data_IF_391285935512
#
_entry.id   IF_391285935512
#
_cell.length_a   1.000
_cell.length_b   1.000
_cell.length_c   1.000
_cell.angle_alpha   90.00
_cell.angle_beta   90.00
_cell.angle_gamma   90.00
#
_symmetry.space_group_name_H-M   'P 1'
#
loop_
_entity.id
_entity.type
_entity.pdbx_description
1 polymer ?
#
# COMPACT_ATOMS: atom_id res chain seq x y z
N UNK A 1 -45.00 35.39 -13.70
CA UNK A 1 -43.34 35.19 -13.84
C UNK A 1 -42.95 33.95 -13.99
N UNK A 2 -42.51 33.98 -15.08
CA UNK A 2 -41.77 32.40 -15.49
C UNK A 2 -40.35 32.35 -14.38
N UNK A 3 -40.80 31.23 -13.33
CA UNK A 3 -39.75 30.44 -12.84
C UNK A 3 -39.11 29.82 -13.44
N UNK A 4 -37.39 30.17 -13.62
CA UNK A 4 -36.86 29.69 -14.83
C UNK A 4 -37.02 28.10 -14.43
N UNK A 5 -37.11 27.18 -15.87
CA UNK A 5 -37.04 25.51 -15.22
C UNK A 5 -36.10 25.39 -15.15
N UNK A 6 -35.22 25.45 -14.21
CA UNK A 6 -34.10 24.68 -14.20
C UNK A 6 -34.51 23.18 -13.82
N UNK A 7 -33.71 22.37 -14.48
CA UNK A 7 -33.32 21.13 -14.51
C UNK A 7 -33.42 19.86 -13.18
N UNK A 8 -33.31 20.38 -12.18
CA UNK A 8 -33.57 19.88 -10.91
C UNK A 8 -34.82 20.66 -10.23
N UNK A 9 -35.79 21.15 -10.80
CA UNK A 9 -37.01 21.67 -10.08
C UNK A 9 -38.40 20.78 -10.37
N UNK A 10 -37.81 19.59 -11.22
CA UNK A 10 -38.92 18.79 -11.14
C UNK A 10 -39.12 17.49 -9.98
N UNK A 11 -39.44 16.98 -9.86
CA UNK A 11 -39.88 15.56 -8.82
C UNK A 11 -39.53 14.60 -9.32
N UNK A 12 -39.68 14.65 -10.68
CA UNK A 12 -39.29 13.37 -12.04
C UNK A 12 -38.19 13.58 -12.63
N UNK A 13 -36.74 12.93 -13.35
CA UNK A 13 -36.43 13.58 -14.62
C UNK A 13 -36.99 12.93 -15.85
N UNK A 14 -37.22 14.30 -16.82
CA UNK A 14 -37.75 14.11 -18.05
C UNK A 14 -36.67 12.88 -18.44
N UNK A 15 -37.26 12.85 -20.12
CA UNK A 15 -36.60 11.48 -20.62
C UNK A 15 -35.15 12.36 -21.40
N UNK A 16 -35.15 13.57 -21.56
CA UNK A 16 -34.09 14.03 -21.72
C UNK A 16 -32.88 14.18 -20.82
N UNK A 17 -33.40 14.05 -19.61
CA UNK A 17 -32.52 14.75 -18.39
C UNK A 17 -32.09 12.76 -18.36
N UNK A 18 -32.66 12.22 -18.11
CA UNK A 18 -32.49 10.42 -18.22
C UNK A 18 -31.33 10.16 -19.05
N UNK A 19 -31.89 10.47 -20.38
CA UNK A 19 -30.43 10.74 -21.51
C UNK A 19 -28.65 11.32 -21.56
N UNK A 20 -29.39 12.33 -20.16
CA UNK A 20 -28.07 13.31 -20.09
C UNK A 20 -27.68 12.38 -18.71
N UNK A 21 -28.26 11.66 -17.76
CA UNK A 21 -27.82 10.68 -17.14
C UNK A 21 -26.93 9.53 -16.93
N UNK A 22 -27.45 8.90 -18.50
CA UNK A 22 -26.68 7.72 -18.85
C UNK A 22 -25.18 8.64 -20.02
N UNK A 23 -25.37 9.79 -20.43
CA UNK A 23 -24.01 9.75 -21.59
C UNK A 23 -23.44 10.96 -20.44
N UNK A 24 -23.77 11.49 -19.64
CA UNK A 24 -22.96 12.15 -18.99
C UNK A 24 -22.47 12.05 -17.65
N UNK A 25 -23.78 11.37 -16.33
CA UNK A 25 -23.43 10.91 -14.93
C UNK A 25 -23.32 9.56 -15.14
N UNK A 26 -23.25 8.80 -13.97
CA UNK A 26 -23.42 7.62 -13.77
C UNK A 26 -22.16 6.56 -14.22
N UNK A 27 -21.93 5.59 -14.07
CA UNK A 27 -21.35 4.25 -14.96
C UNK A 27 -21.22 4.13 -16.41
N UNK A 28 -20.58 4.85 -17.00
CA UNK A 28 -20.28 4.53 -18.59
C UNK A 28 -18.98 3.35 -18.87
N UNK A 29 -19.86 2.71 -20.11
CA UNK A 29 -19.39 1.84 -20.46
C UNK A 29 -19.58 1.54 -22.15
N UNK A 30 -17.57 1.45 -22.78
CA UNK A 30 -17.83 1.76 -24.35
C UNK A 30 -16.68 0.71 -24.72
N UNK A 31 -17.33 0.12 -25.97
CA UNK A 31 -16.08 -0.70 -26.24
C UNK A 31 -15.24 -0.31 -26.90
N UNK A 32 -13.61 -1.04 -26.38
CA UNK A 32 -12.58 -0.36 -26.89
C UNK A 32 -11.62 -1.05 -28.17
N UNK A 33 -11.43 -0.08 -28.93
CA UNK A 33 -10.82 0.09 -30.02
C UNK A 33 -9.66 -0.42 -30.39
N UNK A 34 -8.98 -1.90 -31.37
CA UNK A 34 -7.49 -1.96 -31.37
C UNK A 34 -6.76 -1.03 -31.04
N UNK A 35 -6.87 0.12 -31.15
CA UNK A 35 -5.45 1.36 -31.14
C UNK A 35 -5.38 1.35 -29.78
N UNK A 36 -6.43 1.42 -29.15
CA UNK A 36 -6.01 1.26 -27.30
C UNK A 36 -5.59 0.39 -26.74
N UNK A 37 -5.52 -0.77 -27.60
CA UNK A 37 -3.99 -2.19 -27.02
C UNK A 37 -3.01 -2.21 -27.66
N UNK A 38 -1.53 -2.50 -26.97
CA UNK A 38 -0.34 -2.57 -27.43
C UNK A 38 0.28 -3.84 -28.64
N UNK A 39 0.91 -3.02 -29.37
CA UNK A 39 1.39 -4.79 -30.28
C UNK A 39 2.03 -5.48 -29.57
N UNK A 40 2.25 -6.82 -29.69
CA UNK A 40 3.22 -7.63 -29.27
C UNK A 40 4.25 -7.52 -28.74
N UNK A 41 5.24 -7.67 -27.56
CA UNK A 41 6.44 -6.97 -27.59
C UNK A 41 6.59 -5.71 -27.24
N UNK A 42 5.74 -5.09 -26.77
CA UNK A 42 6.02 -3.61 -26.68
C UNK A 42 6.17 -3.16 -25.45
N UNK A 43 7.01 -2.06 -24.84
CA UNK A 43 7.19 -1.63 -23.73
C UNK A 43 6.18 -0.96 -23.04
N UNK A 44 5.44 -1.22 -22.27
CA UNK A 44 4.38 -0.22 -21.25
C UNK A 44 4.64 0.68 -20.90
N UNK A 45 6.02 1.19 -20.80
CA UNK A 45 6.57 2.67 -20.66
C UNK A 45 6.48 3.71 -22.27
N UNK A 46 7.31 3.29 -22.92
CA UNK A 46 7.82 4.32 -24.14
C UNK A 46 6.68 3.73 -25.47
N UNK A 47 5.51 2.93 -25.08
CA UNK A 47 4.76 2.08 -26.05
C UNK A 47 5.15 1.32 -27.49
N UNK A 48 6.25 1.58 -27.43
CA UNK A 48 6.88 1.20 -28.83
C UNK A 48 7.62 -0.05 -29.10
N UNK A 49 7.83 -1.02 -30.09
CA UNK A 49 8.02 -2.28 -29.76
C UNK A 49 9.61 -2.30 -28.80
N UNK A 50 9.33 -3.60 -27.79
CA UNK A 50 10.30 -3.11 -26.68
C UNK A 50 11.99 -3.27 -27.34
N UNK A 51 13.07 -2.42 -27.34
CA UNK A 51 14.48 -2.77 -27.33
C UNK A 51 14.93 -3.62 -26.73
N UNK A 52 16.05 -4.50 -27.53
CA UNK A 52 16.66 -5.39 -26.90
C UNK A 52 17.86 -4.87 -26.21
N UNK A 53 18.19 -4.83 -25.10
CA UNK A 53 17.89 -6.23 -23.66
C UNK A 53 16.46 -5.93 -23.08
N UNK A 54 15.70 -6.48 -23.44
CA UNK A 54 13.85 -6.65 -23.03
C UNK A 54 13.75 -7.55 -21.45
N UNK A 55 12.96 -6.56 -20.96
CA UNK A 55 13.13 -6.87 -19.42
C UNK A 55 11.39 -6.94 -19.05
N UNK A 56 11.16 -8.22 -18.23
CA UNK A 56 9.67 -8.61 -18.10
C UNK A 56 9.69 -8.18 -16.30
N UNK A 57 8.26 -8.23 -15.78
CA UNK A 57 7.89 -7.82 -14.22
C UNK A 57 7.97 -9.62 -14.44
N UNK A 58 8.49 -10.41 -12.99
CA UNK A 58 8.22 -11.69 -12.83
C UNK A 58 7.00 -11.96 -12.50
N UNK A 59 5.81 -10.67 -11.85
CA UNK A 59 4.57 -11.02 -11.53
C UNK A 59 3.45 -11.23 -12.60
N UNK A 60 3.19 -10.03 -13.16
CA UNK A 60 1.98 -10.34 -14.88
C UNK A 60 2.88 -10.40 -15.71
N UNK A 61 4.32 -10.45 -16.02
CA UNK A 61 4.67 -10.68 -17.61
C UNK A 61 4.77 -9.67 -18.31
N UNK A 62 4.67 -7.87 -17.31
CA UNK A 62 4.38 -7.01 -18.17
C UNK A 62 5.91 -6.81 -19.06
N UNK A 63 6.11 -6.31 -20.09
CA UNK A 63 7.24 -6.44 -20.84
C UNK A 63 7.85 -4.56 -21.06
N UNK A 64 9.30 -4.68 -21.08
CA UNK A 64 9.71 -3.13 -20.81
C UNK A 64 11.17 -2.86 -21.72
N UNK A 65 11.27 -2.02 -21.95
CA UNK A 65 12.77 -1.74 -22.12
C UNK A 65 13.69 -1.74 -20.99
N UNK A 66 14.90 -2.61 -21.19
CA UNK A 66 15.76 -2.40 -19.88
C UNK A 66 16.34 -0.77 -19.32
N UNK A 67 16.16 0.13 -20.40
CA UNK A 67 16.56 1.88 -20.28
C UNK A 67 15.28 2.43 -19.43
N UNK A 68 13.98 2.05 -19.75
CA UNK A 68 12.64 3.03 -19.49
C UNK A 68 12.47 1.90 -18.22
N UNK A 69 12.44 0.93 -17.91
CA UNK A 69 12.25 -0.02 -16.57
C UNK A 69 13.32 0.59 -15.45
N UNK A 70 14.48 1.07 -16.07
CA UNK A 70 15.91 1.75 -14.96
C UNK A 70 15.54 2.62 -14.71
N UNK A 71 14.55 3.83 -15.40
CA UNK A 71 14.81 4.76 -15.53
C UNK A 71 13.31 4.90 -14.40
N UNK A 72 12.84 4.42 -14.68
CA UNK A 72 11.23 4.93 -14.04
C UNK A 72 11.47 3.77 -12.40
N UNK A 73 12.32 2.84 -12.02
CA UNK A 73 12.66 2.44 -10.87
C UNK A 73 13.90 3.58 -10.25
N UNK A 74 13.95 4.79 -10.77
CA UNK A 74 14.84 5.54 -10.28
C UNK A 74 13.92 6.32 -9.85
N UNK A 75 13.40 6.82 -10.98
CA UNK A 75 11.90 8.19 -10.22
C UNK A 75 11.37 8.01 -9.53
N UNK A 76 10.63 6.35 -9.35
CA UNK A 76 10.16 6.10 -8.22
C UNK A 76 10.83 5.80 -7.06
N UNK A 77 12.02 5.74 -6.40
CA UNK A 77 12.80 5.90 -5.32
C UNK A 77 13.40 7.45 -5.14
N UNK A 78 13.55 7.92 -5.97
CA UNK A 78 13.30 9.61 -5.70
C UNK A 78 12.67 10.20 -5.35
N UNK A 79 11.25 10.17 -5.78
CA UNK A 79 10.00 10.15 -5.57
C UNK A 79 9.58 9.79 -4.09
N UNK A 80 9.75 8.47 -3.95
CA UNK A 80 9.45 8.11 -2.57
C UNK A 80 10.25 9.12 -1.38
N UNK A 81 11.39 8.98 -1.89
CA UNK A 81 12.75 9.98 -0.80
C UNK A 81 11.90 11.01 -0.56
N UNK A 82 11.39 11.55 -1.62
CA UNK A 82 10.60 12.93 -1.26
C UNK A 82 9.59 12.85 -0.48
N UNK A 83 9.12 11.63 -0.58
CA UNK A 83 7.51 11.75 0.34
C UNK A 83 7.91 11.33 1.59
N UNK A 84 8.94 10.76 1.65
CA UNK A 84 9.14 10.37 2.73
C UNK A 84 9.78 11.64 3.68
N UNK A 85 10.94 12.33 3.39
CA UNK A 85 11.20 13.64 3.97
C UNK A 85 10.50 14.67 4.11
N UNK A 86 9.07 14.46 3.53
CA UNK A 86 7.87 15.67 3.57
C UNK A 86 7.16 14.98 4.93
N UNK A 87 6.91 14.07 4.85
CA UNK A 87 6.47 13.10 5.52
C UNK A 87 7.04 13.51 6.90
N UNK A 88 8.14 13.24 7.18
CA UNK A 88 9.26 13.43 8.70
C UNK A 88 9.25 14.76 8.72
N UNK A 89 8.89 16.00 7.88
CA UNK A 89 9.21 17.68 8.40
C UNK A 89 7.51 17.68 8.69
N UNK A 90 6.54 16.92 7.95
CA UNK A 90 5.52 17.04 9.20
C UNK A 90 4.94 16.49 9.97
N UNK A 91 5.38 15.04 10.62
CA UNK A 91 5.86 14.98 11.86
C UNK A 91 6.62 15.82 12.86
N UNK A 92 7.38 16.22 12.62
CA UNK A 92 8.36 17.27 13.59
C UNK A 92 7.70 18.39 13.57
N UNK A 93 6.71 19.20 12.52
CA UNK A 93 6.00 20.64 13.01
C UNK A 93 4.82 19.66 13.32
N UNK A 94 4.23 18.58 13.37
CA UNK A 94 3.29 18.25 14.38
C UNK A 94 3.56 17.99 16.04
N UNK A 95 5.16 17.53 15.83
CA UNK A 95 5.11 17.39 17.60
C UNK A 95 6.18 18.60 17.90
N UNK A 96 6.16 19.68 17.16
CA UNK A 96 6.76 21.27 17.72
C UNK A 96 5.45 21.30 17.92
N UNK A 97 4.22 21.69 17.18
CA UNK A 97 2.20 22.56 17.25
C UNK A 97 1.87 21.87 18.60
N UNK A 98 2.54 20.47 18.71
CA UNK A 98 1.90 19.72 20.03
C UNK A 98 2.61 20.50 21.59
N UNK A 99 3.86 20.25 21.21
CA UNK A 99 4.66 20.66 22.35
C UNK A 99 4.34 22.28 22.86
N UNK A 100 4.14 23.28 21.66
CA UNK A 100 3.77 24.58 21.92
C UNK A 100 2.50 24.79 22.81
N UNK A 101 1.24 23.91 22.30
CA UNK A 101 -0.20 23.54 22.57
C UNK A 101 0.15 23.03 24.19
N UNK A 102 1.25 22.19 24.32
CA UNK A 102 1.28 21.43 26.05
C UNK A 102 1.67 22.75 27.00
N UNK A 103 2.86 23.44 26.25
CA UNK A 103 3.64 24.70 27.05
C UNK A 103 2.56 25.83 27.69
N UNK A 104 1.70 26.01 26.47
CA UNK A 104 0.13 27.02 26.63
C UNK A 104 -0.32 26.35 27.72
N UNK A 105 -0.97 25.35 27.57
CA UNK A 105 -1.48 24.43 28.69
C UNK A 105 -0.86 24.95 30.04
N UNK A 106 0.64 24.44 30.46
CA UNK A 106 0.73 23.97 30.89
C UNK A 106 0.37 25.83 31.95
N UNK A 107 1.12 27.12 30.85
CA UNK A 107 1.34 28.11 31.75
C UNK A 107 -0.47 28.61 32.16
N UNK A 108 -0.74 28.42 31.42
CA UNK A 108 -2.51 28.51 31.70
C UNK A 108 -2.97 27.74 33.01
N UNK A 109 -2.72 26.88 33.70
CA UNK A 109 -2.43 26.10 34.81
C UNK A 109 -1.91 26.69 35.58
N UNK A 110 -0.82 26.51 35.57
CA UNK A 110 0.09 27.79 36.46
C UNK A 110 -0.78 28.75 37.02
N UNK A 111 -1.08 30.05 36.36
CA UNK A 111 -2.24 30.76 36.32
C UNK A 111 -3.23 30.81 37.02
N UNK A 112 -3.89 29.80 36.70
CA UNK A 112 -5.13 29.52 37.24
C UNK A 112 -5.11 28.93 38.43
N UNK A 113 -3.55 28.08 38.90
CA UNK A 113 -3.09 27.80 40.31
C UNK A 113 -3.09 28.85 40.86
N UNK A 114 -2.18 29.87 40.33
CA UNK A 114 -1.63 30.96 41.48
C UNK A 114 -3.20 32.02 41.94
N UNK A 115 -4.30 32.38 40.80
CA UNK A 115 -5.14 33.24 41.26
C UNK A 115 -5.94 32.46 42.35
N UNK A 116 -6.34 31.06 42.18
CA UNK A 116 -6.87 30.50 43.26
C UNK A 116 -5.73 29.85 44.44
N UNK A 117 -4.82 30.26 44.74
CA UNK A 117 -3.68 30.88 46.47
C UNK A 117 -3.67 32.20 46.62
N UNK A 118 -4.00 33.09 45.63
CA UNK A 118 -4.70 34.49 46.23
C UNK A 118 -5.80 34.45 46.64
N UNK A 119 -6.83 33.40 46.88
CA UNK A 119 -7.91 33.66 47.13
C UNK A 119 -9.22 34.01 46.84
N UNK A 120 -8.64 34.21 45.12
CA UNK A 120 -9.47 34.48 44.71
C UNK A 120 -10.46 33.35 43.38
N UNK A 121 -11.32 33.16 44.12
CA UNK A 121 -12.54 31.64 43.60
C UNK A 121 -13.10 31.92 42.07
N UNK A 122 -12.19 31.43 41.38
CA UNK A 122 -12.55 31.45 40.11
C UNK A 122 -13.92 31.41 39.73
N UNK A 123 -14.12 31.89 39.41
CA UNK A 123 -16.05 31.98 39.13
C UNK A 123 -16.60 32.24 37.82
N UNK A 124 -15.53 31.34 36.95
CA UNK A 124 -15.40 31.62 35.58
C UNK A 124 -14.97 30.40 34.77
N UNK A 125 -15.84 29.59 34.78
CA UNK A 125 -14.72 27.86 33.98
C UNK A 125 -14.56 27.04 34.61
N UNK A 126 -15.78 25.99 33.90
CA UNK A 126 -15.74 24.47 34.33
C UNK A 126 -15.01 23.90 35.20
N UNK A 127 -15.31 23.68 36.65
CA UNK A 127 -14.92 23.03 37.71
C UNK A 127 -16.47 22.65 38.56
N UNK A 128 -17.42 22.59 38.11
CA UNK A 128 -18.35 22.33 38.31
C UNK A 128 -19.18 21.11 38.55
N UNK A 129 -17.85 20.12 38.35
CA UNK A 129 -18.38 18.80 37.95
C UNK A 129 -17.59 17.47 39.49
N UNK A 130 -16.48 17.97 39.36
CA UNK A 130 -15.17 17.20 39.93
C UNK A 130 -15.04 17.50 41.81
N UNK A 131 -15.62 18.77 41.96
CA UNK A 131 -15.54 19.29 43.12
C UNK A 131 -15.57 18.38 44.50
N UNK A 132 -16.23 17.59 44.32
CA UNK A 132 -16.92 16.22 45.57
C UNK A 132 -15.81 15.40 45.57
N UNK A 133 -15.21 15.27 44.55
CA UNK A 133 -14.64 13.62 43.99
C UNK A 133 -12.68 14.09 44.66
N UNK A 134 -12.69 15.36 43.98
CA UNK A 134 -11.15 15.99 44.44
C UNK A 134 -11.06 16.24 45.73
N UNK A 135 -12.07 16.45 46.74
CA UNK A 135 -12.39 16.53 48.32
C UNK A 135 -12.30 15.04 48.93
N UNK A 136 -12.78 14.45 48.00
CA UNK A 136 -12.56 12.78 48.65
C UNK A 136 -11.47 12.25 48.62
N UNK A 137 -10.77 12.18 47.41
CA UNK A 137 -9.22 11.66 47.57
C UNK A 137 -8.18 12.88 47.69
N UNK A 138 -8.62 13.86 48.14
CA UNK A 138 -7.25 14.53 49.14
C UNK A 138 -7.73 14.35 50.24
N UNK A 139 -9.02 14.11 51.18
CA UNK A 139 -9.15 13.79 52.08
C UNK A 139 -8.55 11.76 52.77
N UNK A 140 -8.53 11.39 51.75
CA UNK A 140 -8.13 10.22 51.38
C UNK A 140 -6.50 10.35 51.50
N UNK A 141 -6.03 10.84 51.16
CA UNK A 141 -4.57 11.09 50.74
C UNK A 141 -3.70 12.27 51.93
N UNK A 142 -4.55 12.88 52.60
CA UNK A 142 -4.12 13.62 53.62
C UNK A 142 -4.27 12.00 54.77
N UNK A 143 -5.27 11.66 54.69
CA UNK A 143 -5.41 10.52 56.25
C UNK A 143 -4.19 9.65 55.47
N UNK A 144 -3.95 8.56 54.13
CA UNK A 144 -2.66 7.82 54.38
C UNK A 144 -1.04 8.58 54.91
N UNK A 145 -1.46 9.91 54.22
CA UNK A 145 -0.04 11.11 54.50
C UNK A 145 -0.28 11.06 56.20
N UNK A 146 -0.98 11.24 57.05
CA UNK A 146 -1.11 11.32 58.73
C UNK A 146 -0.45 9.83 59.16
N UNK A 147 -1.06 8.99 58.29
CA UNK A 147 -0.50 7.29 58.96
C UNK A 147 0.95 7.13 58.75
N UNK A 148 1.66 7.48 58.05
CA UNK A 148 3.24 7.87 57.80
C UNK A 148 4.43 8.42 58.50
N UNK A 149 4.04 8.03 60.12
CA UNK A 149 4.58 8.86 61.44
C UNK A 149 5.44 7.94 61.16
N UNK A 150 6.74 7.92 61.18
CA UNK A 150 7.93 7.29 62.12
C UNK A 150 8.32 7.87 62.98
N UNK A 151 8.64 6.92 64.80
CA UNK A 151 9.39 7.98 65.71
C UNK A 151 10.94 7.52 66.08
N UNK A 152 11.19 8.87 65.68
CA UNK A 152 12.66 9.12 66.09
C UNK A 152 12.88 9.70 67.51
N UNK A 153 13.52 9.31 68.60
CA UNK A 153 14.82 10.01 69.43
C UNK A 153 12.88 10.72 70.31
N UNK A 154 11.77 9.54 70.18
CA UNK A 154 10.69 10.17 71.65
C UNK A 154 9.84 11.37 70.79
N UNK A 155 10.86 12.59 69.57
CA UNK A 155 10.01 13.55 68.83
C UNK A 155 9.21 12.95 67.93
N UNK A 156 7.87 12.95 66.96
CA UNK A 156 7.23 13.02 66.51
C UNK A 156 7.80 13.90 65.18
N UNK A 157 8.48 13.39 64.07
CA UNK A 157 8.90 14.17 63.48
C UNK A 157 8.51 13.44 61.37
N UNK A 158 7.68 14.55 60.68
CA UNK A 158 7.06 14.17 59.43
C UNK A 158 8.25 13.68 58.28
N UNK A 159 8.95 12.67 58.28
CA UNK A 159 9.95 12.55 57.43
C UNK A 159 9.32 13.03 55.84
N UNK A 160 9.05 13.83 55.55
CA UNK A 160 9.19 14.31 53.69
C UNK A 160 10.42 13.95 53.14
N UNK A 161 10.41 13.05 52.40
CA UNK A 161 11.40 12.58 51.30
C UNK A 161 10.54 12.70 49.95
N UNK A 162 10.53 13.68 49.51
CA UNK A 162 10.54 13.86 47.50
C UNK A 162 11.72 13.19 47.24
N UNK A 163 11.35 11.66 47.19
CA UNK A 163 12.69 11.08 46.01
C UNK A 163 12.56 12.29 44.64
N UNK A 164 13.59 12.22 44.19
CA UNK A 164 13.58 12.65 42.72
C UNK A 164 12.70 11.42 41.55
N UNK A 165 12.65 10.31 42.10
CA UNK A 165 12.02 9.52 41.63
C UNK A 165 10.46 9.49 41.87
N UNK A 166 10.18 9.96 42.86
CA UNK A 166 8.35 10.45 43.02
C UNK A 166 8.41 11.96 42.45
N UNK A 167 9.33 12.79 42.59
CA UNK A 167 9.13 13.93 41.48
C UNK A 167 8.67 13.46 39.88
N UNK A 168 9.73 12.76 39.63
CA UNK A 168 10.02 12.41 38.12
C UNK A 168 8.32 11.93 37.97
N UNK A 169 7.89 11.23 38.29
CA UNK A 169 6.38 10.04 38.85
C UNK A 169 5.02 10.79 38.68
N UNK A 170 5.26 11.79 39.27
CA UNK A 170 4.14 12.92 39.80
C UNK A 170 4.03 14.21 38.35
N UNK A 171 5.38 14.73 38.00
CA UNK A 171 5.72 15.08 37.04
C UNK A 171 5.11 14.47 35.86
N UNK A 172 5.30 13.30 35.11
CA UNK A 172 5.18 12.01 34.28
C UNK A 172 3.79 12.26 34.42
N UNK A 173 2.89 12.09 35.70
CA UNK A 173 1.19 11.83 35.57
C UNK A 173 0.49 13.02 34.96
N UNK A 174 1.26 14.19 35.64
CA UNK A 174 0.25 15.46 35.37
C UNK A 174 0.78 16.02 33.82
N UNK A 175 2.01 15.58 33.04
CA UNK A 175 1.97 15.97 31.84
C UNK A 175 1.20 14.77 31.07
N UNK A 176 0.57 13.70 31.55
CA UNK A 176 -0.48 13.13 30.96
C UNK A 176 -2.06 13.36 31.40
N UNK A 177 -2.31 14.17 32.01
CA UNK A 177 -3.44 14.55 32.66
C UNK A 177 -3.51 15.74 31.48
N UNK A 178 -2.54 16.13 31.16
CA UNK A 178 -2.76 17.73 30.68
C UNK A 178 -3.14 17.23 29.35
N UNK A 179 -2.32 16.26 28.86
CA UNK A 179 -2.12 15.71 27.30
C UNK A 179 -3.60 15.28 26.95
N UNK A 180 -4.59 14.91 27.94
CA UNK A 180 -5.84 14.03 28.06
C UNK A 180 -6.53 15.19 27.87
N UNK A 181 -6.64 16.25 28.92
CA UNK A 181 -7.31 17.46 28.73
C UNK A 181 -7.22 18.24 27.40
N UNK A 182 -6.58 18.74 26.41
CA UNK A 182 -5.65 19.13 25.61
C UNK A 182 -6.42 17.84 24.79
N UNK A 183 -6.78 17.10 24.39
CA UNK A 183 -7.35 16.10 23.42
C UNK A 183 -8.98 16.49 23.48
N UNK A 184 -9.24 16.37 24.75
CA UNK A 184 -10.59 16.79 25.23
C UNK A 184 -11.40 18.01 24.56
N UNK A 185 -10.60 18.91 24.77
CA UNK A 185 -10.59 20.49 24.21
C UNK A 185 -10.96 20.66 23.06
N UNK A 186 -9.33 19.79 22.14
CA UNK A 186 -9.54 19.79 20.78
C UNK A 186 -10.71 18.82 19.92
N UNK A 187 -11.47 18.15 21.04
CA UNK A 187 -12.69 17.32 20.26
C UNK A 187 -13.87 17.84 20.54
N UNK A 188 -13.97 18.92 21.49
CA UNK A 188 -15.08 19.54 21.49
C UNK A 188 -15.05 20.50 20.73
N UNK A 189 -14.26 21.38 20.57
CA UNK A 189 -13.84 22.45 19.98
C UNK A 189 -14.39 21.96 18.20
N UNK A 190 -14.08 20.31 17.67
CA UNK A 190 -14.43 19.81 16.83
C UNK A 190 -16.31 19.78 16.58
N UNK A 191 -16.90 19.49 17.60
CA UNK A 191 -18.17 18.98 17.65
C UNK A 191 -19.31 19.82 17.88
N UNK A 192 -19.47 20.67 18.36
CA UNK A 192 -20.31 21.40 18.44
C UNK A 192 -21.60 22.09 18.10
N UNK A 193 -21.08 21.84 16.58
CA UNK A 193 -22.41 23.12 15.84
C UNK A 193 -23.10 21.76 14.42
N UNK A 194 -24.48 22.13 14.06
CA UNK A 194 -24.72 21.30 12.92
C UNK A 194 -24.94 21.44 11.39
N UNK A 195 -23.62 22.33 11.54
CA UNK A 195 -23.28 23.20 10.05
C UNK A 195 -21.87 22.91 9.45
N UNK A 196 -22.46 22.20 8.64
CA UNK A 196 -20.79 21.27 7.75
C UNK A 196 -20.44 22.29 6.74
N UNK A 197 -21.25 23.54 6.58
CA UNK A 197 -20.71 24.76 5.31
C UNK A 197 -19.99 26.05 6.11
N UNK A 198 -19.44 25.79 7.35
CA UNK A 198 -19.06 26.72 8.04
C UNK A 198 -17.19 26.72 7.70
N UNK A 199 -16.54 27.44 7.09
CA UNK A 199 -15.21 27.44 5.98
C UNK A 199 -13.82 26.60 7.81
N UNK A 200 -14.53 27.23 8.86
CA UNK A 200 -13.94 27.13 9.86
C UNK A 200 -14.44 25.87 10.72
N UNK A 201 -15.04 25.00 10.21
CA UNK A 201 -15.48 23.81 11.13
C UNK A 201 -15.55 22.82 9.80
N UNK A 202 -15.55 23.17 8.49
CA UNK A 202 -14.94 22.44 7.92
C UNK A 202 -14.00 21.14 8.10
N UNK A 203 -13.92 20.20 8.37
CA UNK A 203 -12.57 19.26 8.81
C UNK A 203 -11.22 19.79 8.08
N UNK A 204 -10.17 20.37 8.60
CA UNK A 204 -9.16 20.99 7.99
C UNK A 204 -8.63 19.67 8.22
N UNK A 205 -8.67 19.26 6.76
CA UNK A 205 -7.13 18.33 6.58
C UNK A 205 -6.37 19.03 6.66
N UNK A 206 -5.40 18.75 7.71
CA UNK A 206 -4.48 19.81 8.13
C UNK A 206 -3.17 19.05 7.23
N UNK A 207 -2.72 19.84 5.80
CA UNK A 207 -1.98 19.34 4.89
C UNK A 207 -0.47 18.04 5.59
N UNK A 208 -0.50 19.03 6.85
CA UNK A 208 0.58 18.19 7.74
C UNK A 208 -0.08 16.77 8.44
N UNK A 209 -1.05 16.82 8.81
CA UNK A 209 -1.52 15.63 9.58
C UNK A 209 -1.78 14.72 8.57
N UNK A 210 -2.47 14.79 7.57
CA UNK A 210 -2.42 14.26 5.96
C UNK A 210 -1.13 13.53 5.76
N UNK A 211 0.20 14.35 5.55
CA UNK A 211 1.11 13.75 5.17
C UNK A 211 2.11 13.26 6.05
N UNK A 212 1.42 13.37 7.34
CA UNK A 212 1.96 12.57 8.85
C UNK A 212 1.30 10.59 8.36
N UNK A 213 0.48 10.90 8.48
CA UNK A 213 -0.55 9.97 9.14
C UNK A 213 -0.88 8.91 7.43
N UNK A 214 -0.05 9.36 6.14
CA UNK A 214 0.02 8.57 5.25
C UNK A 214 1.23 7.28 5.45
N UNK A 215 0.52 6.07 6.05
CA UNK A 215 1.18 5.05 6.45
C UNK A 215 1.44 4.03 5.27
N UNK A 216 2.45 4.27 4.42
CA UNK A 216 2.91 3.07 3.24
C UNK A 216 4.19 3.52 3.30
N UNK A 217 5.03 2.39 3.63
CA UNK A 217 6.55 2.11 3.02
C UNK A 217 6.24 1.67 1.76
N UNK A 218 6.60 2.81 1.03
CA UNK A 218 6.02 2.75 -0.39
C UNK A 218 7.37 2.13 -1.08
N UNK A 219 6.97 0.98 -1.89
CA UNK A 219 8.01 0.16 -2.61
C UNK A 219 7.58 0.83 -3.83
N UNK A 220 8.43 0.89 -5.04
CA UNK A 220 8.57 1.02 -6.45
C UNK A 220 6.77 -0.06 -6.79
N UNK A 221 6.47 0.47 -7.60
CA UNK A 221 4.77 0.20 -8.08
C UNK A 221 5.28 -0.51 -9.84
N UNK A 222 5.12 -1.93 -9.97
CA UNK A 222 5.23 -2.17 -11.78
C UNK A 222 4.10 -1.04 -12.44
N UNK A 223 4.53 -0.33 -13.17
CA UNK A 223 3.47 0.56 -14.20
C UNK A 223 2.45 -0.26 -14.57
N UNK A 224 2.70 -1.54 -14.94
CA UNK A 224 1.85 -2.77 -15.74
C UNK A 224 0.95 -2.59 -14.46
N UNK A 225 0.58 -2.56 -13.44
CA UNK A 225 -0.09 -2.84 -12.51
C UNK A 225 -1.41 -1.94 -12.29
N UNK A 226 -2.66 -2.75 -12.34
CA UNK A 226 -3.73 -2.54 -12.16
C UNK A 226 -4.30 -2.15 -10.54
N UNK A 227 -5.07 -1.63 -10.43
CA UNK A 227 -5.79 -1.54 -8.90
C UNK A 227 -6.02 -3.21 -8.19
N UNK A 228 -6.62 -3.55 -9.04
CA UNK A 228 -6.62 -5.71 -8.93
C UNK A 228 -5.14 -6.17 -8.95
N UNK A 229 -4.61 -5.80 -9.79
CA UNK A 229 -2.92 -6.58 -9.59
C UNK A 229 -1.95 -6.16 -8.94
N UNK A 230 -2.33 -4.92 -7.90
CA UNK A 230 -0.87 -3.96 -7.42
C UNK A 230 0.06 -5.10 -7.58
N UNK A 231 1.19 -5.09 -7.83
CA UNK A 231 2.23 -5.57 -7.39
C UNK A 231 3.54 -4.95 -7.31
N UNK A 232 4.56 -5.18 -6.61
CA UNK A 232 5.92 -3.91 -6.23
C UNK A 232 6.97 -5.18 -7.78
N UNK A 233 7.86 -4.04 -7.71
CA UNK A 233 9.02 -4.35 -8.77
C UNK A 233 10.11 -3.79 -8.60
N UNK A 234 11.24 -4.54 -9.07
CA UNK A 234 12.58 -4.32 -8.79
C UNK A 234 13.62 -4.74 -9.58
N UNK A 235 15.03 -4.06 -9.66
CA UNK A 235 15.78 -4.54 -9.85
C UNK A 235 16.01 -6.40 -10.42
N UNK A 236 16.17 -6.59 -9.16
CA UNK A 236 16.43 -8.12 -8.76
C UNK A 236 14.92 -8.96 -9.66
N UNK A 237 13.80 -8.26 -9.40
CA UNK A 237 12.27 -8.96 -10.20
C UNK A 237 12.06 -8.97 -11.15
N UNK A 238 13.24 -8.12 -11.97
CA UNK A 238 13.16 -8.22 -13.43
C UNK A 238 13.45 -9.14 -14.45
N UNK A 239 12.95 -10.09 -14.96
CA UNK A 239 13.72 -11.49 -15.80
C UNK A 239 14.03 -10.49 -17.32
N UNK A 240 15.01 -10.85 -17.54
CA UNK A 240 15.65 -10.68 -19.01
C UNK A 240 14.65 -11.98 -20.11
N UNK A 241 14.22 -10.86 -21.03
CA UNK A 241 13.69 -11.58 -22.20
C UNK A 241 14.14 -11.83 -22.97
N UNK A 242 14.16 -13.30 -23.70
CA UNK A 242 15.17 -13.72 -25.06
C UNK A 242 13.68 -13.95 -25.95
N UNK A 243 13.94 -13.04 -26.59
CA UNK A 243 12.30 -13.29 -27.91
C UNK A 243 13.72 -14.12 -29.06
N UNK A 244 13.39 -15.61 -29.80
CA UNK A 244 13.43 -16.05 -30.84
C UNK A 244 13.22 -15.20 -32.47
N UNK A 245 13.95 -14.57 -32.85
CA UNK A 245 13.16 -13.48 -34.24
C UNK A 245 13.99 -14.22 -35.29
N UNK A 246 12.88 -14.52 -36.31
CA UNK A 246 13.09 -14.37 -37.55
C UNK A 246 12.90 -13.63 -38.82
N UNK A 247 13.74 -13.02 -39.57
CA UNK A 247 13.83 -12.11 -40.39
C UNK A 247 13.07 -12.57 -41.44
N UNK A 248 11.80 -12.05 -41.48
CA UNK A 248 11.09 -12.16 -43.14
C UNK A 248 11.80 -11.93 -44.25
N UNK A 249 10.92 -11.85 -45.83
CA UNK A 249 11.72 -11.56 -46.61
C UNK A 249 11.74 -10.05 -46.71
N UNK A 250 10.54 -9.20 -46.06
CA UNK A 250 10.80 -7.72 -46.60
C UNK A 250 11.40 -7.15 -45.34
N UNK A 251 12.38 -7.96 -44.92
CA UNK A 251 13.13 -6.85 -43.74
C UNK A 251 12.52 -6.62 -42.21
N UNK A 252 11.56 -6.92 -42.50
CA UNK A 252 10.59 -6.99 -40.81
C UNK A 252 11.29 -7.96 -39.71
N UNK A 253 11.22 -7.77 -38.73
CA UNK A 253 11.99 -8.69 -37.60
C UNK A 253 10.72 -9.21 -36.97
N UNK A 254 10.18 -10.38 -37.32
CA UNK A 254 8.98 -11.28 -36.76
C UNK A 254 9.24 -12.37 -35.07
N UNK A 255 8.45 -11.85 -34.08
CA UNK A 255 9.18 -12.87 -33.08
C UNK A 255 8.33 -14.00 -33.43
N UNK A 256 9.15 -15.27 -33.21
CA UNK A 256 8.19 -16.56 -33.40
C UNK A 256 8.29 -17.46 -32.24
N UNK A 257 7.69 -18.15 -31.67
CA UNK A 257 8.12 -19.41 -30.96
C UNK A 257 9.12 -20.52 -31.23
N UNK A 258 10.12 -20.79 -30.18
CA UNK A 258 11.08 -21.65 -30.81
C UNK A 258 10.77 -22.96 -31.15
N UNK A 259 9.18 -23.89 -30.15
CA UNK A 259 8.81 -24.94 -30.60
C UNK A 259 8.17 -25.09 -31.61
N UNK A 260 7.72 -23.96 -32.03
CA UNK A 260 6.43 -24.41 -33.41
C UNK A 260 7.18 -23.66 -34.50
N UNK A 261 7.55 -22.59 -34.43
CA UNK A 261 8.15 -21.76 -35.22
C UNK A 261 6.54 -20.59 -36.28
N UNK A 262 5.76 -20.76 -34.91
CA UNK A 262 4.54 -19.51 -35.02
C UNK A 262 5.13 -18.54 -34.63
N UNK A 263 4.86 -16.60 -35.67
CA UNK A 263 4.55 -15.79 -35.20
C UNK A 263 3.75 -15.18 -33.97
N UNK A 264 4.46 -15.24 -33.03
CA UNK A 264 3.69 -14.31 -31.66
C UNK A 264 3.20 -13.12 -32.10
N UNK A 265 1.87 -13.34 -31.26
CA UNK A 265 0.73 -11.89 -32.07
C UNK A 265 -0.60 -11.71 -30.18
N UNK A 266 -0.67 -10.71 -30.78
CA UNK A 266 -1.40 -10.59 -29.35
C UNK A 266 -2.93 -11.90 -29.48
N UNK A 267 -3.32 -11.88 -30.60
CA UNK A 267 -4.12 -13.49 -30.61
C UNK A 267 -3.91 -14.78 -29.75
N UNK A 268 -2.19 -15.17 -30.05
CA UNK A 268 -1.69 -16.28 -29.25
C UNK A 268 -1.47 -16.21 -27.88
N UNK A 269 -1.78 -16.48 -27.38
CA UNK A 269 -1.20 -16.42 -25.71
C UNK A 269 0.12 -17.15 -25.37
N UNK A 270 0.90 -15.63 -24.83
CA UNK A 270 2.63 -16.16 -25.04
C UNK A 270 2.90 -16.26 -23.58
N UNK A 271 3.95 -16.96 -23.32
CA UNK A 271 4.54 -17.59 -21.94
C UNK A 271 5.95 -16.92 -21.23
N UNK A 272 6.27 -16.90 -20.77
CA UNK A 272 7.66 -15.91 -20.52
C UNK A 272 8.07 -17.32 -19.42
N UNK A 273 8.93 -17.75 -19.30
CA UNK A 273 9.34 -19.32 -18.47
C UNK A 273 10.57 -18.12 -17.56
N UNK A 274 10.56 -18.24 -16.27
CA UNK A 274 11.55 -17.64 -15.31
C UNK A 274 12.09 -18.50 -14.53
N UNK A 275 13.76 -18.62 -14.14
CA UNK A 275 14.28 -17.55 -14.86
C UNK A 275 14.98 -17.25 -16.25
N UNK A 276 14.38 -18.18 -17.05
CA UNK A 276 15.66 -18.42 -18.00
C UNK A 276 15.04 -17.15 -19.29
N UNK A 277 14.01 -16.43 -19.16
CA UNK A 277 13.86 -15.87 -20.39
C UNK A 277 13.28 -16.08 -21.30
N UNK A 278 12.87 -17.33 -21.69
CA UNK A 278 12.31 -17.44 -22.72
C UNK A 278 11.07 -17.14 -22.96
N UNK A 279 10.64 -17.02 -24.61
CA UNK A 279 9.30 -16.89 -24.50
C UNK A 279 8.06 -18.30 -25.75
N UNK A 280 7.33 -18.60 -25.33
CA UNK A 280 7.26 -19.87 -25.89
C UNK A 280 5.28 -19.71 -25.83
N UNK A 281 4.63 -20.05 -26.90
CA UNK A 281 3.32 -20.31 -27.11
C UNK A 281 3.01 -20.92 -26.00
N UNK A 282 1.79 -20.61 -25.45
CA UNK A 282 0.74 -21.30 -24.81
C UNK A 282 0.73 -22.87 -25.27
N UNK A 283 -0.17 -22.82 -26.60
CA UNK A 283 -0.07 -24.44 -26.98
C UNK A 283 1.01 -25.56 -27.08
N UNK A 284 2.18 -24.74 -26.92
CA UNK A 284 3.28 -25.04 -27.05
C UNK A 284 3.81 -25.75 -25.89
N UNK A 285 3.61 -24.54 -24.53
CA UNK A 285 3.81 -24.91 -23.14
C UNK A 285 3.11 -26.20 -22.30
N UNK A 286 1.52 -25.96 -23.42
CA UNK A 286 0.90 -27.33 -22.73
C UNK A 286 1.09 -28.85 -23.64
N UNK A 287 1.90 -28.79 -24.59
CA UNK A 287 2.28 -30.03 -25.26
C UNK A 287 3.89 -30.65 -24.87
N UNK A 288 4.34 -29.57 -24.34
CA UNK A 288 5.85 -30.24 -23.82
C UNK A 288 5.97 -29.71 -22.86
N UNK A 289 6.07 -28.96 -21.67
CA UNK A 289 6.20 -28.27 -20.52
C UNK A 289 4.75 -28.79 -19.89
N UNK A 290 3.90 -29.38 -19.72
CA UNK A 290 3.07 -30.27 -18.50
C UNK A 290 3.94 -31.65 -17.61
N UNK A 291 4.20 -31.27 -16.62
CA UNK A 291 4.51 -32.31 -15.59
C UNK A 291 4.40 -33.78 -16.25
N UNK A 292 5.50 -34.40 -16.65
CA UNK A 292 5.54 -35.90 -16.52
C UNK A 292 4.55 -36.80 -15.55
N UNK A 293 3.52 -36.36 -15.22
CA UNK A 293 2.85 -37.62 -14.50
C UNK A 293 2.32 -38.95 -14.48
N UNK A 294 2.53 -39.15 -15.65
CA UNK A 294 1.95 -40.24 -16.14
C UNK A 294 3.08 -41.16 -16.99
N UNK A 295 4.54 -40.72 -16.84
CA UNK A 295 5.49 -42.29 -17.07
C UNK A 295 5.77 -42.93 -16.15
N UNK A 296 4.96 -43.91 -16.11
CA UNK A 296 5.65 -45.17 -15.49
C UNK A 296 7.96 -45.73 -15.75
N UNK A 297 8.50 -45.39 -15.40
CA UNK A 297 9.80 -45.62 -15.76
C UNK A 297 9.64 -46.93 -16.32
N UNK A 298 10.22 -46.43 -17.77
CA UNK A 298 10.12 -47.62 -18.39
C UNK A 298 11.18 -49.07 -17.70
N UNK A 299 10.12 -50.04 -18.14
CA UNK A 299 10.62 -51.36 -17.29
C UNK A 299 11.75 -51.75 -18.22
N UNK A 300 12.13 -51.46 -19.21
CA UNK A 300 12.94 -51.79 -19.86
C UNK A 300 14.50 -50.94 -19.86
N UNK A 301 14.44 -49.33 -19.59
CA UNK A 301 15.60 -49.09 -19.24
C UNK A 301 16.48 -49.82 -18.32
N UNK A 302 17.97 -48.91 -18.48
CA UNK A 302 19.18 -49.33 -17.76
C UNK A 302 17.93 -49.12 -15.77
N UNK A 303 19.30 -49.48 -14.70
CA UNK A 303 18.63 -48.66 -13.27
C UNK A 303 19.22 -47.39 -13.43
N UNK A 304 20.08 -46.63 -14.26
CA UNK A 304 20.45 -45.71 -13.86
C UNK A 304 19.88 -44.57 -14.91
N UNK A 305 19.06 -44.84 -16.17
CA UNK A 305 18.23 -44.66 -16.87
C UNK A 305 16.64 -44.48 -15.68
N UNK A 306 16.17 -45.25 -15.26
CA UNK A 306 14.92 -45.63 -14.55
C UNK A 306 15.36 -44.07 -12.96
N UNK A 307 16.49 -44.21 -12.09
CA UNK A 307 16.37 -42.99 -11.75
C UNK A 307 16.85 -41.95 -11.96
N UNK A 308 17.32 -41.47 -13.16
CA UNK A 308 17.08 -40.30 -14.15
C UNK A 308 16.08 -39.61 -14.08
N UNK A 309 14.94 -40.94 -14.75
CA UNK A 309 13.85 -40.76 -15.01
C UNK A 309 12.53 -40.47 -13.75
N UNK A 310 13.08 -41.21 -13.05
CA UNK A 310 12.17 -40.82 -11.95
C UNK A 310 12.61 -39.39 -10.79
N UNK A 311 14.26 -38.84 -11.50
CA UNK A 311 14.31 -37.41 -10.68
C UNK A 311 13.74 -36.36 -11.89
N UNK A 312 13.62 -36.65 -12.86
CA UNK A 312 12.40 -35.53 -13.59
C UNK A 312 10.81 -35.67 -13.40
N UNK A 313 10.49 -36.45 -12.97
CA UNK A 313 9.00 -36.76 -12.68
C UNK A 313 8.60 -35.58 -11.68
N UNK A 314 7.25 -35.10 -12.34
CA UNK A 314 6.98 -34.01 -11.60
C UNK A 314 7.37 -32.43 -12.22
N UNK A 315 8.84 -32.95 -12.70
CA UNK A 315 9.72 -31.68 -12.89
C UNK A 315 8.49 -30.74 -14.05
N UNK A 316 8.87 -29.25 -14.45
CA UNK A 316 8.80 -28.90 -15.91
C UNK A 316 9.79 -27.80 -16.23
N UNK A 317 10.33 -28.45 -17.12
CA UNK A 317 11.99 -28.19 -17.76
C UNK A 317 11.30 -27.18 -18.69
N UNK A 318 12.49 -26.01 -19.04
CA UNK A 318 12.00 -24.92 -20.11
C UNK A 318 12.51 -25.59 -21.48
N UNK A 319 11.78 -25.78 -22.48
CA UNK A 319 12.11 -25.98 -23.90
C UNK A 319 13.28 -25.95 -24.21
N UNK A 320 13.66 -24.89 -24.35
CA UNK A 320 14.79 -24.53 -24.99
C UNK A 320 16.37 -24.51 -24.31
N UNK A 321 16.53 -24.32 -23.11
CA UNK A 321 17.70 -24.25 -21.88
C UNK A 321 17.50 -25.59 -21.13
N UNK A 322 16.22 -26.32 -20.80
CA UNK A 322 16.09 -27.20 -20.13
C UNK A 322 16.13 -26.77 -18.33
N UNK A 323 15.99 -25.53 -18.57
CA UNK A 323 15.87 -24.98 -16.64
C UNK A 323 14.96 -25.49 -16.05
N UNK A 324 15.24 -26.05 -14.65
CA UNK A 324 14.00 -26.09 -14.09
C UNK A 324 13.19 -25.24 -13.96
N UNK A 325 11.38 -25.20 -14.18
CA UNK A 325 10.74 -24.20 -13.73
C UNK A 325 9.69 -24.43 -12.98
N UNK A 326 9.80 -25.48 -12.14
CA UNK A 326 8.97 -26.36 -11.23
C UNK A 326 8.90 -25.12 -9.80
N UNK A 327 7.49 -24.75 -9.70
CA UNK A 327 7.07 -23.96 -8.53
C UNK A 327 7.50 -24.72 -7.38
N UNK A 328 8.63 -23.85 -6.44
CA UNK A 328 8.85 -24.17 -5.43
C UNK A 328 7.77 -24.07 -4.49
N UNK A 329 6.85 -24.51 -3.82
CA UNK A 329 6.24 -24.16 -2.82
C UNK A 329 6.55 -22.98 -1.79
N UNK A 330 5.74 -22.13 -1.29
CA UNK A 330 6.49 -21.23 -0.24
C UNK A 330 6.39 -22.22 0.68
N UNK A 331 7.49 -22.17 1.66
CA UNK A 331 7.67 -23.09 3.12
C UNK A 331 6.84 -22.41 3.89
N UNK A 332 5.62 -23.58 4.12
CA UNK A 332 4.65 -23.38 5.36
C UNK A 332 5.46 -22.81 6.85
N UNK A 333 3.95 -21.41 7.22
CA UNK A 333 4.48 -20.59 8.12
C UNK A 333 4.52 -20.84 9.53
N UNK A 334 4.71 -21.98 9.43
CA UNK A 334 4.73 -22.62 10.98
C UNK A 334 6.23 -23.71 11.67
N UNK A 335 7.42 -22.80 11.47
CA UNK A 335 8.52 -23.74 11.59
C UNK A 335 9.39 -22.49 11.64
N UNK A 336 10.19 -22.70 13.11
CA UNK A 336 10.63 -22.43 14.81
C UNK A 336 11.87 -21.86 14.15
N UNK A 337 12.54 -20.21 14.76
CA UNK A 337 13.22 -19.97 15.73
C UNK A 337 14.36 -19.09 14.70
N UNK A 338 14.92 -20.16 13.52
CA UNK A 338 16.71 -19.73 13.39
C UNK A 338 17.18 -19.62 11.95
N UNK A 339 16.06 -19.61 11.03
CA UNK A 339 16.42 -19.28 9.42
C UNK A 339 16.07 -17.98 8.72
N UNK A 340 15.89 -16.84 9.72
CA UNK A 340 15.36 -15.61 9.55
C UNK A 340 16.29 -14.51 8.21
N UNK A 341 17.55 -15.06 7.99
CA UNK A 341 18.13 -14.64 7.59
C UNK A 341 18.52 -15.30 5.97
N UNK A 342 17.88 -16.15 5.51
CA UNK A 342 18.15 -17.43 4.01
C UNK A 342 17.13 -16.96 3.75
N UNK A 343 15.17 -16.66 4.65
CA UNK A 343 14.14 -16.51 4.18
C UNK A 343 14.19 -15.01 3.82
N UNK A 344 15.31 -14.00 3.78
CA UNK A 344 14.44 -13.00 3.39
C UNK A 344 15.60 -12.51 2.13
N UNK A 345 16.62 -13.85 1.48
CA UNK A 345 17.20 -12.72 -0.11
C UNK A 345 16.70 -13.97 -0.62
N UNK A 346 15.91 -15.23 -0.29
CA UNK A 346 14.78 -16.40 -1.35
C UNK A 346 13.62 -15.28 -1.87
N UNK A 347 13.18 -14.43 -0.70
CA UNK A 347 11.70 -13.79 -1.00
C UNK A 347 11.92 -12.53 -1.67
N UNK A 348 12.96 -12.20 -2.30
CA UNK A 348 13.32 -11.37 -3.47
C UNK A 348 13.95 -12.08 -4.53
N UNK A 349 14.10 -13.24 -4.23
CA UNK A 349 14.74 -14.59 -5.42
C UNK A 349 13.81 -14.40 -6.74
N UNK A 350 13.36 -14.20 -8.26
CA UNK A 350 12.59 -14.92 -9.18
C UNK A 350 12.10 -16.05 -8.76
N UNK A 351 11.08 -16.24 -8.13
CA UNK A 351 10.47 -17.77 -8.15
C UNK A 351 10.31 -18.75 -9.40
N UNK A 352 10.59 -19.48 -9.81
CA UNK A 352 10.00 -20.59 -10.86
C UNK A 352 9.26 -20.73 -11.57
N UNK A 353 8.85 -20.83 -12.56
CA UNK A 353 7.67 -20.72 -13.35
C UNK A 353 7.63 -19.72 -14.29
N UNK A 354 6.22 -20.26 -14.81
CA UNK A 354 5.40 -19.23 -15.88
C UNK A 354 4.54 -18.20 -15.63
N UNK A 355 4.76 -17.01 -16.86
CA UNK A 355 3.78 -15.67 -16.83
C UNK A 355 3.27 -15.34 -17.74
N UNK A 356 1.85 -15.21 -18.12
CA UNK A 356 1.59 -15.18 -19.57
C UNK A 356 1.97 -13.51 -19.94
N UNK A 357 2.43 -13.17 -20.98
CA UNK A 357 2.80 -11.84 -21.32
C UNK A 357 1.84 -11.15 -21.53
N UNK A 358 1.67 -10.12 -20.84
CA UNK A 358 0.49 -9.05 -20.79
C UNK A 358 1.14 -8.16 -22.18
N UNK A 359 -0.02 -7.69 -22.99
CA UNK A 359 -0.04 -7.48 -24.36
C UNK A 359 -1.08 -6.00 -24.21
N UNK A 360 -1.46 -5.93 -23.15
CA UNK A 360 -2.74 -5.08 -22.53
C UNK A 360 -2.23 -3.75 -22.80
N UNK A 361 -3.33 -2.64 -23.34
CA UNK A 361 -2.80 -1.17 -23.62
C UNK A 361 -3.12 -0.33 -22.26
N UNK A 362 -2.53 1.12 -21.91
CA UNK A 362 -2.87 1.49 -20.89
C UNK A 362 -4.03 2.40 -20.87
N UNK A 363 -4.20 2.64 -19.54
CA UNK A 363 -5.70 3.18 -19.06
C UNK A 363 -7.14 2.31 -19.26
N UNK A 364 -8.25 2.64 -19.67
CA UNK A 364 -9.03 1.87 -20.25
C UNK A 364 -8.75 0.39 -20.44
N UNK A 365 -7.64 0.07 -21.34
CA UNK A 365 -7.17 -0.90 -22.08
C UNK A 365 -6.33 -1.62 -21.21
N UNK A 366 -5.60 -1.41 -20.07
CA UNK A 366 -5.12 -2.42 -19.26
C UNK A 366 -5.64 -3.16 -18.31
N UNK A 367 -7.22 -3.61 -18.55
CA UNK A 367 -7.75 -4.33 -17.53
C UNK A 367 -8.75 -5.98 -18.01
N UNK A 368 -7.55 -5.95 -19.49
CA UNK A 368 -7.66 -7.15 -19.69
C UNK A 368 -9.20 -7.64 -20.22
N UNK A 369 -9.89 -6.77 -21.10
CA UNK A 369 -11.35 -6.46 -21.72
C UNK A 369 -11.32 -5.80 -23.04
N UNK A 370 -12.14 -5.81 -23.62
CA UNK A 370 -12.48 -5.23 -25.14
C UNK A 370 -13.86 -4.14 -24.75
N UNK A 371 -14.14 -3.85 -23.22
CA UNK A 371 -15.59 -2.75 -22.73
C UNK A 371 -14.45 -2.34 -21.24
N UNK A 372 -14.69 -0.48 -21.92
CA UNK A 372 -13.82 0.06 -20.91
C UNK A 372 -14.47 0.32 -20.15
N UNK A 373 -14.98 0.62 -18.43
CA UNK A 373 -15.92 0.88 -17.70
C UNK A 373 -15.34 2.15 -16.87
N UNK A 374 -15.98 3.54 -17.16
CA UNK A 374 -15.77 4.84 -16.03
C UNK A 374 -17.10 4.44 -14.69
N UNK A 375 -16.18 4.16 -13.95
CA UNK A 375 -17.25 4.10 -12.40
C UNK A 375 -17.58 5.43 -12.26
N UNK A 376 -18.88 6.04 -12.22
CA UNK A 376 -19.37 7.13 -11.90
C UNK A 376 -20.62 6.95 -10.70
N UNK A 377 -20.74 8.31 -9.78
CA UNK A 377 -21.62 8.13 -8.84
C UNK A 377 -22.94 8.49 -9.63
N UNK A 378 -23.83 8.26 -9.46
CA UNK A 378 -25.25 8.77 -10.40
C UNK A 378 -26.12 8.70 -9.06
N UNK A 379 -26.68 9.86 -8.81
CA UNK A 379 -27.69 10.22 -7.51
C UNK A 379 -28.95 9.39 -8.24
N UNK A 380 -29.35 8.44 -7.23
CA UNK A 380 -30.47 8.04 -7.10
C UNK A 380 -31.51 8.93 -6.67
N UNK A 381 -32.78 9.50 -6.71
CA UNK A 381 -33.67 9.89 -6.06
C UNK A 381 -34.09 9.08 -5.50
#
# INVERSE_FOLDING_TARGET
MAHSKRNTSLPHFTSYERGLLRSTWGTKRSAIGRDSFLSFGSCRLCLQPARAPVVACASNGDLFCRECAISDLLAQRQEIKRLEKERDEARKRIAEDEERSLAEMKERDLRDFELVSMGLENKGGVSGVNGKKRKAEEEEALEKFKAREVEVDGKRKRVFELGEEEMARVAGAERERLRKELKIEKSNGKSALPSFWVPSLTPNTDANEIAANKTVKLTPVCPGSTDESRHNYSLKSLVEVNFTEEKASDGTVSRVCPSCKKNLSNGLKAMLTKPCGHVICSPCVTKFMTPHEHHVPDPHASKEEQEKTAALHGQVLCFVCETDLTAKSKPDDNGNGNSKKSKKKDKDAIQPGMVEISSEGTGFASKGGNMGKKAGVAFQC
#
